data_IF_199550845522
#
_entry.id   IF_199550845522
#
_cell.length_a   1.000
_cell.length_b   1.000
_cell.length_c   1.000
_cell.angle_alpha   90.00
_cell.angle_beta   90.00
_cell.angle_gamma   90.00
#
_symmetry.space_group_name_H-M   'P 1'
#
loop_
_entity.id
_entity.type
_entity.pdbx_description
1 polymer ?
#
# COMPACT_ATOMS: atom_id res chain seq x y z
N UNK A 1 -6.95 -16.70 -23.90
CA UNK A 1 -7.43 -15.51 -22.97
C UNK A 1 -8.54 -14.95 -23.38
N UNK A 2 -9.71 -15.27 -22.58
CA UNK A 2 -10.90 -14.29 -22.75
C UNK A 2 -10.64 -12.91 -22.36
N UNK A 3 -11.33 -12.46 -23.56
CA UNK A 3 -11.76 -10.52 -23.58
C UNK A 3 -12.43 -10.22 -22.35
N UNK A 4 -11.80 -9.30 -21.31
CA UNK A 4 -12.63 -8.91 -20.54
C UNK A 4 -13.48 -7.93 -20.44
N UNK A 5 -13.59 -7.64 -21.85
CA UNK A 5 -14.13 -6.55 -22.46
C UNK A 5 -15.11 -7.14 -23.49
N UNK A 6 -15.73 -8.27 -23.38
CA UNK A 6 -16.59 -8.45 -24.15
C UNK A 6 -18.31 -8.93 -23.85
N UNK A 7 -18.15 -8.10 -22.81
CA UNK A 7 -19.49 -8.08 -21.99
C UNK A 7 -20.31 -6.43 -22.25
N UNK A 8 -20.12 -6.09 -23.31
CA UNK A 8 -20.17 -4.81 -24.00
C UNK A 8 -20.88 -4.48 -25.26
N UNK A 9 -20.89 -5.68 -25.95
CA UNK A 9 -21.91 -5.91 -26.90
C UNK A 9 -23.11 -5.50 -26.74
N UNK A 10 -23.89 -4.52 -27.67
CA UNK A 10 -25.10 -3.87 -27.73
C UNK A 10 -26.05 -4.85 -28.63
N UNK A 11 -26.03 -5.86 -28.28
CA UNK A 11 -27.20 -6.66 -29.05
C UNK A 11 -28.18 -6.51 -28.57
N UNK A 12 -29.24 -4.98 -28.51
CA UNK A 12 -30.50 -4.81 -28.70
C UNK A 12 -31.27 -6.00 -29.97
N UNK A 13 -31.68 -7.16 -28.91
CA UNK A 13 -32.72 -7.48 -29.69
C UNK A 13 -33.91 -8.28 -28.50
N UNK A 14 -35.15 -7.38 -29.31
CA UNK A 14 -36.40 -7.71 -28.83
C UNK A 14 -36.25 -8.93 -28.95
N UNK A 15 -36.15 -10.10 -28.27
CA UNK A 15 -36.80 -11.69 -28.34
C UNK A 15 -38.56 -12.04 -27.18
N UNK A 16 -39.20 -11.87 -27.21
CA UNK A 16 -40.11 -12.27 -26.35
C UNK A 16 -40.55 -13.98 -26.84
N UNK A 17 -40.33 -14.85 -26.30
CA UNK A 17 -40.93 -15.95 -26.63
C UNK A 17 -40.50 -17.36 -25.16
N UNK A 18 -40.91 -17.40 -24.41
CA UNK A 18 -41.36 -18.96 -23.97
C UNK A 18 -40.38 -20.39 -24.00
N UNK A 19 -40.25 -20.72 -23.05
CA UNK A 19 -40.45 -21.89 -22.81
C UNK A 19 -40.32 -22.63 -21.45
N UNK A 20 -41.30 -23.12 -21.09
CA UNK A 20 -40.79 -23.76 -19.41
C UNK A 20 -40.67 -24.87 -19.91
N UNK A 21 -39.32 -24.75 -19.20
CA UNK A 21 -39.00 -26.42 -18.15
C UNK A 21 -38.80 -26.04 -16.75
N UNK A 22 -39.79 -27.33 -16.24
CA UNK A 22 -39.33 -27.66 -14.50
C UNK A 22 -38.42 -28.80 -14.85
N UNK A 23 -37.32 -27.54 -14.08
CA UNK A 23 -36.05 -28.42 -13.54
C UNK A 23 -36.33 -28.09 -11.72
N UNK A 24 -36.66 -29.01 -10.75
CA UNK A 24 -36.53 -29.04 -10.04
C UNK A 24 -35.12 -29.24 -9.74
N UNK A 25 -34.50 -28.60 -9.34
CA UNK A 25 -32.91 -27.86 -8.47
C UNK A 25 -33.11 -27.59 -7.12
N UNK A 26 -32.70 -28.35 -6.68
CA UNK A 26 -33.03 -28.23 -5.06
C UNK A 26 -31.63 -26.91 -4.47
N UNK A 27 -32.11 -25.77 -4.60
CA UNK A 27 -31.82 -24.74 -4.67
C UNK A 27 -31.29 -24.37 -3.21
N UNK A 28 -30.37 -24.97 -2.13
CA UNK A 28 -30.00 -24.26 -1.23
C UNK A 28 -29.24 -22.70 -1.11
N UNK A 29 -30.65 -22.15 -1.25
CA UNK A 29 -30.64 -20.62 -1.68
C UNK A 29 -29.92 -20.00 -0.04
N UNK A 30 -29.15 -19.73 0.24
CA UNK A 30 -28.43 -19.26 1.27
C UNK A 30 -28.47 -17.90 0.76
N UNK A 31 -29.41 -16.77 1.20
CA UNK A 31 -29.84 -15.80 0.94
C UNK A 31 -28.91 -15.27 1.95
N UNK A 32 -27.74 -14.69 1.78
CA UNK A 32 -26.76 -13.44 1.89
C UNK A 32 -27.23 -12.17 2.05
N UNK A 33 -28.13 -11.83 3.31
CA UNK A 33 -28.55 -11.23 3.80
C UNK A 33 -27.72 -9.85 3.69
N UNK A 34 -27.75 -9.47 2.52
CA UNK A 34 -26.33 -7.92 2.19
C UNK A 34 -26.89 -6.90 2.90
N UNK A 35 -26.85 -6.59 4.55
CA UNK A 35 -27.17 -5.95 5.18
C UNK A 35 -27.03 -4.24 4.43
N UNK A 36 -27.95 -3.75 3.67
CA UNK A 36 -27.90 -2.49 3.10
C UNK A 36 -27.49 -1.39 4.25
N UNK A 37 -26.64 -0.68 4.04
CA UNK A 37 -25.67 0.05 4.59
C UNK A 37 -26.44 1.26 4.33
N UNK A 38 -27.58 2.24 4.92
CA UNK A 38 -27.91 3.66 4.57
C UNK A 38 -27.33 4.60 5.43
N UNK A 39 -26.79 5.58 4.28
CA UNK A 39 -25.88 6.52 4.62
C UNK A 39 -26.41 7.46 5.14
N UNK A 40 -26.20 8.53 6.12
CA UNK A 40 -26.64 9.56 6.31
C UNK A 40 -26.74 10.41 4.69
N UNK A 41 -28.15 11.44 4.75
CA UNK A 41 -27.87 12.12 3.38
C UNK A 41 -27.10 13.17 3.39
N UNK A 42 -26.66 13.97 4.24
CA UNK A 42 -25.40 15.25 4.60
C UNK A 42 -24.45 14.40 3.85
N UNK A 43 -24.15 12.94 3.35
CA UNK A 43 -22.72 12.14 3.38
C UNK A 43 -22.58 11.75 2.24
N UNK A 44 -22.93 12.58 0.93
CA UNK A 44 -23.12 12.47 -0.57
C UNK A 44 -21.98 12.34 -1.01
N UNK A 45 -21.79 11.42 -2.09
CA UNK A 45 -20.72 11.34 -2.86
C UNK A 45 -19.65 12.28 -3.54
N UNK A 46 -20.33 13.77 -3.13
CA UNK A 46 -19.85 14.92 -4.28
C UNK A 46 -19.19 16.14 -2.74
N UNK A 47 -19.91 15.38 -1.63
CA UNK A 47 -19.68 16.63 -0.74
C UNK A 47 -18.54 16.96 -0.01
N UNK A 48 -17.80 18.06 -0.72
CA UNK A 48 -16.50 18.49 -0.41
C UNK A 48 -16.49 19.17 1.11
N UNK A 49 -16.05 18.25 2.18
CA UNK A 49 -16.25 19.23 3.74
C UNK A 49 -14.63 19.23 3.82
N UNK A 50 -14.84 20.73 3.86
CA UNK A 50 -13.30 21.04 4.31
C UNK A 50 -12.55 20.95 5.83
N UNK A 51 -11.74 20.39 6.20
CA UNK A 51 -11.20 19.32 7.38
C UNK A 51 -11.96 18.00 7.09
N UNK A 52 -12.07 17.46 6.37
CA UNK A 52 -12.59 15.95 6.03
C UNK A 52 -11.60 15.02 6.45
N UNK A 53 -10.42 15.63 6.53
CA UNK A 53 -8.79 14.86 6.25
C UNK A 53 -8.32 14.81 7.93
N UNK A 54 -8.65 16.11 8.20
CA UNK A 54 -8.21 16.37 9.77
C UNK A 54 -9.16 15.65 10.71
N UNK A 55 -10.18 15.35 10.39
CA UNK A 55 -11.85 14.90 10.78
C UNK A 55 -10.94 13.18 11.05
N UNK A 56 -10.93 12.19 10.01
CA UNK A 56 -9.97 10.96 9.79
C UNK A 56 -9.05 11.17 10.88
N UNK A 57 -8.20 11.89 10.97
CA UNK A 57 -6.70 11.59 11.45
C UNK A 57 -7.24 12.06 12.69
N UNK A 58 -7.96 12.33 13.06
CA UNK A 58 -8.26 12.81 14.61
C UNK A 58 -9.31 11.36 14.83
N UNK A 59 -10.22 10.86 13.74
CA UNK A 59 -10.83 9.72 14.33
C UNK A 59 -9.66 8.07 14.64
N UNK A 60 -8.78 8.28 13.74
CA UNK A 60 -8.05 6.93 13.07
C UNK A 60 -7.31 7.31 14.90
N UNK A 61 -6.45 8.41 14.89
CA UNK A 61 -5.89 8.33 16.25
C UNK A 61 -6.30 8.05 18.09
N UNK A 62 -7.53 8.53 17.94
CA UNK A 62 -8.73 7.73 18.91
C UNK A 62 -8.60 6.32 19.19
N UNK A 63 -8.91 5.77 17.69
CA UNK A 63 -9.32 4.40 18.30
C UNK A 63 -7.80 3.74 17.80
N UNK A 64 -6.91 4.11 17.26
CA UNK A 64 -5.36 3.58 17.88
C UNK A 64 -4.50 3.92 18.84
N UNK A 65 -5.21 4.72 19.27
CA UNK A 65 -4.90 5.21 20.79
C UNK A 65 -5.60 3.58 21.59
N UNK A 66 -5.06 2.31 22.24
CA UNK A 66 -5.14 1.50 22.70
C UNK A 66 -5.65 1.98 24.12
N UNK A 67 -7.11 1.69 24.57
CA UNK A 67 -7.12 2.23 26.28
C UNK A 67 -6.67 1.61 27.29
N UNK A 68 -5.55 1.80 27.34
CA UNK A 68 -4.54 2.04 28.22
C UNK A 68 -4.86 2.89 29.95
N UNK A 69 -5.32 1.72 30.92
CA UNK A 69 -4.93 2.17 31.85
C UNK A 69 -3.18 2.20 32.13
N UNK A 70 -2.39 3.68 33.20
CA UNK A 70 -1.42 3.76 32.67
C UNK A 70 -0.43 2.90 33.11
N UNK A 71 0.82 2.45 32.46
CA UNK A 71 1.53 1.13 33.35
C UNK A 71 2.73 1.65 34.65
N UNK A 72 3.01 0.69 35.20
CA UNK A 72 3.67 1.10 36.13
C UNK A 72 4.94 1.63 35.34
N UNK A 73 5.53 2.39 36.13
CA UNK A 73 7.19 2.61 35.34
C UNK A 73 8.14 1.43 35.34
N UNK A 74 8.45 0.85 34.22
CA UNK A 74 9.28 -0.09 33.58
C UNK A 74 10.93 0.94 34.26
N UNK A 75 11.88 0.35 34.45
CA UNK A 75 13.33 0.93 34.29
C UNK A 75 14.38 0.33 33.12
N UNK A 76 14.21 0.85 32.43
CA UNK A 76 15.12 0.77 31.15
C UNK A 76 16.22 -0.59 31.42
N UNK A 77 16.26 -1.60 30.95
CA UNK A 77 17.05 -2.43 30.74
C UNK A 77 18.09 -2.09 29.60
N UNK A 78 19.21 -1.33 30.29
CA UNK A 78 20.92 -1.87 29.48
C UNK A 78 20.95 -3.04 28.88
N UNK A 79 20.90 -3.13 27.38
CA UNK A 79 21.56 -4.51 27.25
C UNK A 79 22.82 -4.53 26.75
N UNK A 80 23.85 -5.11 27.70
CA UNK A 80 24.95 -5.05 27.34
C UNK A 80 25.60 -5.81 26.10
N UNK A 81 26.02 -5.33 25.20
CA UNK A 81 26.69 -6.17 24.26
C UNK A 81 27.91 -6.97 24.44
N UNK A 82 27.79 -8.27 24.46
CA UNK A 82 28.59 -9.11 24.35
C UNK A 82 28.47 -10.12 23.06
N UNK A 83 29.75 -10.22 22.51
CA UNK A 83 29.75 -10.71 20.52
C UNK A 83 30.23 -12.51 20.97
N UNK A 84 28.91 -13.04 20.16
CA UNK A 84 28.81 -14.59 19.81
C UNK A 84 28.52 -14.78 18.90
N UNK A 85 28.83 -15.66 18.21
CA UNK A 85 28.80 -16.32 16.70
C UNK A 85 27.85 -17.05 16.45
N UNK A 86 26.72 -16.77 17.57
CA UNK A 86 25.36 -17.72 17.10
C UNK A 86 24.07 -16.79 17.43
N UNK A 87 24.57 -15.66 17.38
CA UNK A 87 23.43 -14.31 17.01
C UNK A 87 22.50 -14.19 16.19
N UNK A 88 22.61 -15.42 14.83
CA UNK A 88 21.40 -15.33 13.66
C UNK A 88 19.96 -15.65 14.15
N UNK A 89 19.74 -16.43 14.90
CA UNK A 89 18.50 -16.69 14.55
C UNK A 89 17.50 -16.19 15.70
N UNK A 90 17.88 -15.57 17.05
CA UNK A 90 17.22 -14.63 17.63
C UNK A 90 16.68 -13.44 16.59
N UNK A 91 17.65 -13.07 16.02
CA UNK A 91 17.63 -11.65 15.49
C UNK A 91 16.66 -11.62 14.21
N UNK A 92 16.70 -12.77 13.89
CA UNK A 92 15.78 -12.98 12.66
C UNK A 92 14.42 -12.79 13.15
N UNK A 93 14.49 -13.66 14.54
CA UNK A 93 12.61 -13.68 15.32
C UNK A 93 12.42 -12.53 15.60
N UNK A 94 13.38 -11.79 15.73
CA UNK A 94 13.03 -10.39 16.39
C UNK A 94 12.73 -9.30 15.34
N UNK A 95 13.14 -9.69 14.27
CA UNK A 95 12.77 -9.21 13.04
C UNK A 95 11.64 -9.42 12.25
N UNK A 96 11.19 -10.72 12.44
CA UNK A 96 9.72 -11.44 12.02
C UNK A 96 8.78 -10.70 13.16
N UNK A 97 8.93 -10.69 14.69
CA UNK A 97 8.04 -10.10 15.56
C UNK A 97 7.78 -8.62 15.58
N UNK A 98 8.74 -7.54 14.56
CA UNK A 98 8.70 -6.42 14.33
C UNK A 98 7.89 -5.90 13.02
N UNK A 99 8.13 -6.92 12.30
CA UNK A 99 7.45 -7.11 11.18
C UNK A 99 5.58 -7.64 10.79
N UNK A 100 5.70 -8.69 11.78
CA UNK A 100 4.44 -9.08 12.12
C UNK A 100 3.56 -7.70 12.84
N UNK A 101 4.07 -6.85 13.94
CA UNK A 101 3.44 -6.38 14.44
C UNK A 101 2.94 -4.83 13.63
N UNK A 102 4.19 -4.71 12.98
CA UNK A 102 3.81 -3.28 11.45
C UNK A 102 2.78 -3.45 10.38
N UNK A 103 2.89 -5.21 10.44
CA UNK A 103 1.91 -5.04 9.45
C UNK A 103 0.05 -4.98 10.26
N UNK A 104 0.27 -5.71 11.57
CA UNK A 104 -1.02 -5.81 12.04
C UNK A 104 -1.94 -4.43 12.28
N UNK A 105 -0.59 -3.46 12.79
CA UNK A 105 -0.56 -2.32 12.92
C UNK A 105 -1.67 -1.05 11.82
N UNK A 106 -0.73 -1.61 10.58
CA UNK A 106 -1.15 -1.04 8.98
C UNK A 106 -2.87 -1.64 8.87
N UNK A 107 -2.95 -2.84 8.76
CA UNK A 107 -4.10 -3.54 8.97
C UNK A 107 -4.94 -2.67 9.80
N UNK A 108 -4.89 -2.38 11.25
CA UNK A 108 -5.62 -2.08 12.01
C UNK A 108 -6.03 -0.67 11.69
N UNK A 109 -4.64 0.22 11.33
CA UNK A 109 -4.94 1.77 10.22
C UNK A 109 -5.85 1.78 9.64
N UNK A 110 -5.92 0.59 8.23
CA UNK A 110 -6.39 0.64 7.04
C UNK A 110 -7.74 0.87 7.24
N UNK A 111 -8.41 -0.88 8.44
CA UNK A 111 -9.74 -0.94 8.78
C UNK A 111 -10.42 0.36 9.37
N UNK A 112 -9.83 1.28 10.21
CA UNK A 112 -10.47 2.74 10.62
C UNK A 112 -10.30 3.75 9.99
N UNK A 113 -9.54 3.86 8.26
CA UNK A 113 -9.58 4.44 7.41
C UNK A 113 -11.22 4.09 7.09
N UNK A 114 -11.55 2.89 6.83
CA UNK A 114 -12.50 2.28 6.23
C UNK A 114 -13.81 2.72 6.39
N UNK A 115 -13.87 2.10 8.25
CA UNK A 115 -14.87 2.20 8.41
C UNK A 115 -15.16 4.05 8.36
N UNK A 116 -14.17 4.95 8.78
CA UNK A 116 -14.50 6.44 8.84
C UNK A 116 -15.06 6.29 7.67
N UNK A 117 -14.99 5.92 6.38
CA UNK A 117 -15.28 6.58 5.27
C UNK A 117 -16.83 6.03 4.82
N UNK A 118 -17.02 4.90 5.35
CA UNK A 118 -18.44 3.98 4.97
C UNK A 118 -19.39 4.69 6.45
N UNK A 119 -18.74 5.13 7.63
CA UNK A 119 -20.39 5.56 8.51
C UNK A 119 -19.95 6.78 8.50
N UNK A 120 -19.29 7.75 8.28
CA UNK A 120 -19.22 9.33 7.81
C UNK A 120 -19.06 9.69 6.80
N UNK A 121 -18.01 10.22 6.22
CA UNK A 121 -17.66 10.99 4.96
C UNK A 121 -16.96 10.18 3.98
N UNK A 122 -17.65 10.31 2.89
CA UNK A 122 -17.23 9.60 1.78
C UNK A 122 -15.51 10.15 1.59
N UNK A 123 -14.84 9.44 1.15
CA UNK A 123 -13.35 9.68 0.28
C UNK A 123 -12.97 9.29 -0.30
N UNK A 124 -11.87 9.99 -0.74
CA UNK A 124 -11.23 9.29 -2.30
C UNK A 124 -10.01 8.27 -2.61
N UNK A 125 -10.16 7.66 -1.35
CA UNK A 125 -9.20 6.14 -1.04
C UNK A 125 -9.59 5.65 -2.19
N UNK A 126 -8.71 4.90 -2.17
CA UNK A 126 -8.65 3.50 -3.67
C UNK A 126 -9.49 2.28 -2.88
N UNK A 127 -9.57 2.29 -1.28
CA UNK A 127 -10.56 1.60 -0.99
C UNK A 127 -10.11 0.03 -0.63
N UNK A 128 -10.87 -1.20 0.19
CA UNK A 128 -10.27 -2.42 0.06
C UNK A 128 -11.02 -2.74 -1.46
N UNK A 129 -11.51 -2.64 -1.75
CA UNK A 129 -11.74 -3.65 -3.04
C UNK A 129 -11.11 -3.81 -4.40
N UNK A 130 -10.66 -1.64 -4.06
CA UNK A 130 -9.53 -1.79 -5.47
C UNK A 130 -8.48 -2.73 -5.26
N UNK A 131 -8.00 -2.09 -3.91
CA UNK A 131 -6.74 -2.56 -3.45
C UNK A 131 -6.63 -4.04 -3.30
N UNK A 132 -7.65 -4.58 -3.30
CA UNK A 132 -7.73 -6.26 -3.26
C UNK A 132 -7.15 -6.70 -5.27
N UNK A 133 -7.67 -5.83 -5.71
CA UNK A 133 -7.37 -6.36 -7.47
C UNK A 133 -6.05 -5.50 -7.84
N UNK A 134 -5.80 -4.83 -6.93
CA UNK A 134 -4.30 -4.21 -7.55
C UNK A 134 -2.99 -5.29 -6.60
N UNK A 135 -3.71 -5.86 -5.54
CA UNK A 135 -2.30 -6.84 -4.89
C UNK A 135 -2.12 -7.59 -5.89
N UNK A 136 -2.50 -8.95 -6.70
CA UNK A 136 -2.02 -9.62 -7.17
C UNK A 136 -0.72 -8.78 -8.44
N UNK A 137 -1.22 -8.06 -8.78
CA UNK A 137 -0.38 -7.20 -10.07
C UNK A 137 1.56 -6.53 -9.09
N UNK A 138 0.73 -5.65 -7.72
CA UNK A 138 1.96 -5.81 -7.26
C UNK A 138 2.89 -6.86 -7.16
N UNK A 139 2.62 -8.05 -6.58
CA UNK A 139 3.10 -9.11 -5.94
C UNK A 139 3.94 -9.91 -7.39
N UNK A 140 3.29 -9.66 -8.25
CA UNK A 140 3.56 -10.17 -9.85
C UNK A 140 4.84 -9.14 -10.13
N UNK A 141 4.83 -8.30 -9.92
CA UNK A 141 6.27 -7.18 -10.37
C UNK A 141 7.28 -7.44 -8.97
N UNK A 142 6.66 -7.81 -7.48
CA UNK A 142 8.16 -7.64 -6.91
C UNK A 142 8.29 -9.35 -7.33
N UNK A 143 7.73 -10.07 -7.56
CA UNK A 143 8.31 -11.50 -8.15
C UNK A 143 9.46 -11.39 -8.94
N UNK A 144 8.61 -10.59 -10.09
CA UNK A 144 10.03 -10.37 -11.69
C UNK A 144 11.22 -9.86 -11.49
N UNK A 145 11.12 -9.06 -10.29
CA UNK A 145 12.05 -8.43 -9.75
C UNK A 145 13.13 -8.90 -9.39
N UNK A 146 12.54 -9.88 -8.13
CA UNK A 146 13.58 -11.19 -7.25
C UNK A 146 14.19 -11.78 -8.07
N UNK A 147 13.58 -12.21 -9.40
CA UNK A 147 13.93 -13.46 -10.23
C UNK A 147 14.70 -12.87 -11.20
N UNK A 148 15.09 -11.47 -11.46
CA UNK A 148 15.94 -10.74 -12.10
C UNK A 148 17.12 -10.36 -11.03
N UNK A 149 17.00 -10.28 -10.14
CA UNK A 149 18.36 -10.10 -9.21
C UNK A 149 18.78 -11.07 -9.19
N UNK A 150 18.58 -12.30 -8.65
CA UNK A 150 19.23 -13.84 -9.06
C UNK A 150 19.61 -13.90 -9.94
N UNK A 151 19.04 -13.88 -11.31
CA UNK A 151 19.67 -14.25 -12.25
C UNK A 151 20.81 -13.18 -12.62
N UNK A 152 21.23 -11.91 -11.77
CA UNK A 152 22.28 -10.71 -12.39
C UNK A 152 23.42 -11.15 -11.00
N UNK A 153 22.82 -11.96 -9.94
CA UNK A 153 23.92 -12.38 -9.12
C UNK A 153 24.83 -13.86 -9.65
N UNK A 154 24.28 -14.72 -9.98
CA UNK A 154 24.33 -15.73 -10.77
C UNK A 154 25.50 -15.25 -11.77
N UNK A 155 25.42 -14.41 -12.48
CA UNK A 155 26.25 -13.48 -13.77
C UNK A 155 27.14 -13.02 -13.03
N UNK A 156 27.28 -12.27 -11.62
CA UNK A 156 28.51 -11.44 -11.49
C UNK A 156 29.16 -11.97 -10.42
N UNK A 157 30.60 -11.92 -10.87
CA UNK A 157 31.55 -12.80 -9.97
C UNK A 157 32.09 -11.47 -9.23
N UNK A 158 31.20 -10.44 -8.95
CA UNK A 158 31.32 -8.58 -8.51
C UNK A 158 30.33 -8.64 -7.20
N UNK A 159 31.04 -8.08 -6.27
CA UNK A 159 30.47 -7.59 -4.67
C UNK A 159 29.57 -6.40 -4.83
N UNK A 160 28.63 -6.65 -5.85
CA UNK A 160 27.41 -5.73 -6.47
C UNK A 160 26.09 -5.36 -5.22
N UNK A 161 26.20 -4.74 -4.34
CA UNK A 161 24.97 -4.78 -3.86
C UNK A 161 23.90 -4.54 -4.43
N UNK A 162 22.90 -5.36 -3.77
CA UNK A 162 21.32 -5.63 -4.51
C UNK A 162 20.90 -4.02 -4.60
N UNK A 163 19.84 -3.54 -5.37
CA UNK A 163 19.42 -1.97 -5.38
C UNK A 163 18.04 -3.45 -4.67
N UNK A 164 17.40 -2.04 -4.08
CA UNK A 164 15.95 -2.32 -3.64
C UNK A 164 15.11 -1.89 -4.47
N UNK A 165 13.85 -2.92 -4.53
CA UNK A 165 12.64 -2.56 -5.24
C UNK A 165 12.14 -0.88 -5.01
N UNK A 166 12.37 -0.75 -6.04
CA UNK A 166 11.51 0.63 -6.03
C UNK A 166 10.28 1.10 -6.64
N UNK A 167 9.26 1.74 -5.49
CA UNK A 167 7.79 2.20 -6.11
C UNK A 167 7.70 3.48 -5.98
N UNK A 168 7.01 4.21 -6.89
CA UNK A 168 6.52 5.50 -7.16
C UNK A 168 4.70 5.73 -7.42
N UNK A 169 4.43 6.45 -6.30
CA UNK A 169 3.38 6.79 -6.46
C UNK A 169 3.05 8.21 -6.69
N UNK A 170 2.13 8.46 -7.36
CA UNK A 170 2.09 9.93 -7.64
C UNK A 170 0.32 10.01 -7.29
N UNK A 171 0.17 11.16 -6.47
CA UNK A 171 -0.96 11.02 -5.34
C UNK A 171 -1.27 10.94 -3.99
N UNK A 172 -0.47 10.97 -3.09
CA UNK A 172 -0.66 10.25 -1.76
C UNK A 172 -1.88 10.65 -1.11
N UNK A 173 -2.55 11.76 -1.05
CA UNK A 173 -3.63 12.33 -0.37
C UNK A 173 -3.82 11.93 1.02
N UNK A 174 -4.65 11.28 2.06
CA UNK A 174 -4.47 10.95 3.59
C UNK A 174 -3.02 9.67 3.60
N UNK A 175 -2.27 8.70 2.26
CA UNK A 175 -1.48 7.93 2.47
C UNK A 175 -2.48 6.67 2.57
N UNK A 176 -3.34 6.34 2.43
CA UNK A 176 -4.35 4.71 2.55
C UNK A 176 -3.27 3.80 1.36
N UNK A 177 -3.27 4.66 -0.09
CA UNK A 177 -2.41 3.32 -0.62
C UNK A 177 -1.17 3.25 -0.58
N UNK A 178 -0.91 3.80 0.01
CA UNK A 178 0.95 4.28 0.87
C UNK A 178 1.21 3.16 1.29
N UNK A 179 0.03 2.97 2.62
CA UNK A 179 0.37 1.91 3.48
C UNK A 179 -0.35 0.90 3.13
N UNK A 180 -1.11 0.82 2.12
CA UNK A 180 -1.43 -0.20 1.34
C UNK A 180 -0.59 -1.57 0.89
N UNK A 181 -0.17 -0.19 -0.25
CA UNK A 181 1.15 -0.73 -0.78
C UNK A 181 2.16 -1.55 -0.39
N UNK A 182 2.72 -0.74 0.64
CA UNK A 182 4.00 -1.49 2.13
C UNK A 182 3.21 -2.21 2.55
N UNK A 183 2.40 -2.53 3.33
CA UNK A 183 1.59 -3.63 4.14
C UNK A 183 1.43 -4.91 2.99
N UNK A 184 1.37 -4.82 1.97
CA UNK A 184 0.96 -6.04 0.77
C UNK A 184 2.54 -6.77 0.53
N UNK A 185 3.92 -6.16 0.60
CA UNK A 185 5.15 -6.37 0.53
C UNK A 185 5.10 -6.78 2.02
N UNK A 186 5.11 -6.25 2.93
CA UNK A 186 5.60 -6.64 4.25
C UNK A 186 5.02 -8.15 4.37
N UNK A 187 3.81 -8.10 3.82
CA UNK A 187 3.13 -9.54 4.02
C UNK A 187 3.92 -10.75 3.33
N UNK A 188 4.20 -10.34 2.57
CA UNK A 188 4.74 -11.30 1.67
C UNK A 188 5.70 -11.41 1.16
N UNK A 189 6.89 -10.39 2.11
CA UNK A 189 8.40 -10.51 2.73
C UNK A 189 8.03 -11.74 4.12
N UNK A 190 7.26 -11.59 4.80
CA UNK A 190 7.33 -12.31 5.82
C UNK A 190 6.75 -13.77 5.87
N UNK A 191 5.40 -14.17 4.35
CA UNK A 191 5.20 -15.03 3.97
C UNK A 191 6.75 -16.10 3.25
N UNK A 192 7.16 -15.14 2.72
CA UNK A 192 8.13 -15.80 2.53
C UNK A 192 9.50 -16.57 3.61
N UNK A 193 9.67 -15.35 4.65
CA UNK A 193 10.85 -15.92 5.11
C UNK A 193 10.20 -17.17 6.26
N UNK A 194 8.75 -17.03 6.75
CA UNK A 194 7.89 -18.84 7.43
C UNK A 194 8.43 -19.75 6.29
N UNK A 195 8.14 -19.85 5.02
CA UNK A 195 8.36 -20.65 4.15
C UNK A 195 10.21 -21.37 4.14
N UNK A 196 10.80 -20.49 3.91
CA UNK A 196 12.37 -20.79 3.45
C UNK A 196 13.27 -21.37 5.37
N UNK A 197 12.22 -21.32 6.14
CA UNK A 197 12.32 -21.84 7.90
C UNK A 197 12.13 -23.18 8.00
N UNK A 198 10.68 -23.66 7.12
CA UNK A 198 10.22 -25.09 7.46
C UNK A 198 11.24 -25.95 6.19
N UNK A 199 11.34 -25.37 5.21
CA UNK A 199 12.44 -26.10 4.22
C UNK A 199 13.83 -26.02 4.66
N UNK A 200 14.79 -25.41 5.41
CA UNK A 200 15.67 -25.62 6.16
C UNK A 200 15.92 -26.46 6.66
N UNK A 201 14.96 -27.03 7.66
CA UNK A 201 14.55 -27.80 8.83
C UNK A 201 14.88 -28.91 8.09
N UNK A 202 14.89 -29.69 6.66
CA UNK A 202 14.64 -30.84 5.95
C UNK A 202 16.62 -30.82 4.98
N UNK A 203 17.57 -29.95 4.69
CA UNK A 203 18.52 -29.73 4.07
C UNK A 203 19.50 -29.39 5.05
N UNK A 204 20.56 -30.13 4.82
CA UNK A 204 21.92 -29.87 5.89
C UNK A 204 23.11 -29.45 4.83
N UNK A 205 22.88 -28.34 3.47
CA UNK A 205 24.05 -27.94 3.22
C UNK A 205 23.67 -26.64 3.80
N UNK A 206 25.26 -25.96 4.41
CA UNK A 206 25.42 -25.05 4.50
C UNK A 206 25.47 -23.48 4.00
N UNK A 207 24.84 -23.51 3.41
CA UNK A 207 25.44 -22.21 1.60
C UNK A 207 24.11 -21.23 1.81
N UNK A 208 23.19 -21.10 3.01
CA UNK A 208 22.10 -20.15 2.97
C UNK A 208 22.95 -18.41 3.32
N UNK A 209 23.27 -17.64 2.03
CA UNK A 209 22.99 -16.43 1.85
C UNK A 209 21.56 -15.70 2.25
N UNK A 210 21.23 -14.91 3.25
CA UNK A 210 20.21 -15.12 3.44
C UNK A 210 19.71 -13.11 2.67
N UNK A 211 19.54 -13.30 1.81
CA UNK A 211 19.40 -11.45 1.07
C UNK A 211 17.72 -11.04 1.62
N UNK A 212 17.96 -10.37 2.74
CA UNK A 212 17.27 -9.48 2.46
C UNK A 212 16.70 -8.59 1.88
N UNK A 213 15.47 -8.91 1.22
CA UNK A 213 14.88 -8.06 0.12
C UNK A 213 14.39 -6.61 0.67
N UNK A 214 15.09 -5.66 0.37
CA UNK A 214 14.79 -4.16 0.84
C UNK A 214 13.90 -3.65 -0.38
N UNK A 215 12.92 -2.76 0.11
CA UNK A 215 11.88 -2.32 -1.08
C UNK A 215 11.40 -0.81 -0.30
N UNK A 216 11.74 0.07 -1.57
CA UNK A 216 11.08 1.37 -1.25
C UNK A 216 9.93 1.98 -1.92
N UNK A 217 8.79 2.97 -0.87
CA UNK A 217 7.68 3.43 -2.07
C UNK A 217 8.09 5.17 -1.71
N UNK A 218 8.19 5.92 -2.86
CA UNK A 218 8.17 7.01 -2.86
C UNK A 218 7.33 7.77 -3.57
N UNK A 219 6.30 8.56 -2.75
CA UNK A 219 4.73 8.97 -2.77
C UNK A 219 4.65 10.49 -2.79
N UNK A 220 4.16 10.65 -3.72
CA UNK A 220 4.41 12.26 -4.02
C UNK A 220 2.97 13.17 -3.83
N UNK A 221 2.70 14.45 -3.34
CA UNK A 221 1.51 15.03 -3.23
C UNK A 221 1.90 16.46 -3.53
N UNK A 222 0.86 16.99 -4.14
CA UNK A 222 1.19 19.04 -4.61
C UNK A 222 0.15 19.59 -2.93
N UNK A 223 -0.39 19.00 -2.42
CA UNK A 223 -1.11 20.01 -1.36
C UNK A 223 -0.42 19.35 0.32
N UNK A 224 0.28 20.50 0.34
CA UNK A 224 0.71 20.36 1.53
C UNK A 224 0.00 19.98 2.73
N UNK A 225 -1.12 20.58 3.24
CA UNK A 225 -1.87 19.79 3.88
C UNK A 225 -2.23 17.94 3.90
N UNK A 226 -2.38 17.46 3.01
CA UNK A 226 -2.47 15.71 2.63
C UNK A 226 -1.08 15.12 2.83
N UNK A 227 -0.10 15.51 2.25
CA UNK A 227 1.46 15.50 3.14
C UNK A 227 1.27 15.35 4.51
N UNK A 228 1.19 16.62 5.24
CA UNK A 228 0.84 16.58 6.47
C UNK A 228 0.00 15.49 7.26
N UNK A 229 -0.92 15.05 6.68
CA UNK A 229 -1.63 14.22 6.84
C UNK A 229 -1.75 12.80 6.35
N UNK A 230 -0.77 12.77 5.52
CA UNK A 230 0.07 11.44 5.36
C UNK A 230 1.35 10.76 6.07
N UNK A 231 2.02 11.80 6.30
CA UNK A 231 2.62 11.52 7.72
C UNK A 231 2.36 11.34 8.70
N UNK A 232 1.68 11.68 9.57
CA UNK A 232 1.10 11.06 10.46
C UNK A 232 0.24 9.91 10.70
N UNK A 233 -0.70 9.65 9.71
CA UNK A 233 -1.16 8.66 9.17
C UNK A 233 -0.11 7.00 8.77
N UNK A 234 0.99 7.40 7.70
CA UNK A 234 2.15 6.28 8.10
C UNK A 234 3.02 6.14 9.02
N UNK A 235 3.24 7.25 10.05
CA UNK A 235 4.00 6.88 11.56
C UNK A 235 2.82 6.14 12.28
N UNK A 236 1.63 6.61 12.57
CA UNK A 236 0.49 5.51 12.73
C UNK A 236 0.43 4.30 12.66
N UNK A 237 0.88 3.73 11.26
CA UNK A 237 0.63 2.40 10.33
C UNK A 237 2.50 1.69 10.95
N UNK A 238 3.19 2.50 11.55
CA UNK A 238 4.78 2.29 11.81
C UNK A 238 5.27 1.78 10.45
N UNK A 239 5.02 2.34 9.41
CA UNK A 239 5.95 2.03 7.95
C UNK A 239 6.07 2.94 7.93
N UNK A 240 6.94 3.82 8.76
CA UNK A 240 7.53 4.94 7.91
C UNK A 240 8.92 5.14 7.33
N UNK A 241 9.70 4.03 7.79
CA UNK A 241 10.57 3.30 7.64
C UNK A 241 10.99 3.28 5.69
N UNK A 242 9.74 2.80 5.52
CA UNK A 242 9.51 1.95 3.95
C UNK A 242 9.31 3.46 2.89
N UNK A 243 8.54 4.51 3.27
CA UNK A 243 7.95 5.22 2.61
C UNK A 243 8.57 6.69 2.38
N UNK A 244 9.16 7.25 1.86
CA UNK A 244 9.88 8.78 0.99
C UNK A 244 8.37 9.57 0.90
N UNK A 245 8.11 10.58 1.12
CA UNK A 245 7.05 11.49 1.39
C UNK A 245 7.08 13.15 0.84
N UNK A 246 6.91 13.11 -0.48
CA UNK A 246 7.60 14.35 -1.35
C UNK A 246 6.54 15.22 -0.99
N UNK A 247 6.47 16.77 -0.76
CA UNK A 247 5.77 17.40 -1.29
C UNK A 247 6.08 18.18 -2.73
N UNK A 248 5.53 18.41 -3.29
CA UNK A 248 5.96 18.95 -4.66
C UNK A 248 5.55 20.69 -4.46
N UNK A 249 6.48 21.37 -4.13
CA UNK A 249 6.34 22.95 -4.31
C UNK A 249 6.16 23.11 -5.25
N UNK A 250 4.98 23.88 -6.32
CA UNK A 250 5.16 24.45 -7.46
C UNK A 250 6.41 25.87 -6.80
N UNK A 251 7.79 25.94 -7.74
CA UNK A 251 8.51 27.00 -7.69
C UNK A 251 7.46 28.20 -7.90
N UNK A 252 7.61 29.24 -7.15
CA UNK A 252 7.02 30.16 -7.81
C UNK A 252 8.11 31.14 -8.91
N UNK A 253 7.80 30.61 -10.49
CA UNK A 253 8.73 31.47 -11.26
C UNK A 253 8.58 32.75 -11.57
N UNK A 254 8.85 33.59 -10.23
CA UNK A 254 8.57 34.43 -10.34
C UNK A 254 9.74 35.83 -11.54
N UNK A 255 10.29 35.00 -12.35
CA UNK A 255 10.76 35.92 -13.29
C UNK A 255 10.00 36.27 -14.22
N UNK A 256 9.28 37.23 -14.19
CA UNK A 256 8.63 38.06 -15.37
C UNK A 256 9.76 38.25 -16.89
N UNK A 257 9.21 38.33 -17.37
CA UNK A 257 9.37 38.54 -19.07
C UNK A 257 10.09 37.27 -19.55
N UNK A 258 8.91 36.33 -20.63
CA UNK A 258 8.73 35.71 -21.82
C UNK A 258 8.37 34.41 -21.79
N UNK A 259 7.37 34.36 -22.08
CA UNK A 259 6.95 33.68 -23.51
C UNK A 259 7.18 32.49 -23.92
N UNK A 260 7.27 31.36 -23.37
CA UNK A 260 7.79 30.25 -23.89
C UNK A 260 7.03 29.19 -22.98
N UNK A 261 5.46 29.37 -22.90
CA UNK A 261 5.14 28.28 -22.01
C UNK A 261 4.21 27.20 -23.30
N UNK A 262 5.68 26.10 -22.27
CA UNK A 262 4.92 24.84 -22.26
C UNK A 262 6.12 23.75 -21.57
N UNK A 263 7.50 23.27 -21.65
CA UNK A 263 8.31 22.54 -20.84
C UNK A 263 8.79 22.74 -19.29
N UNK A 264 8.14 23.35 -18.17
CA UNK A 264 7.99 23.17 -17.12
C UNK A 264 7.39 22.07 -16.36
N UNK A 265 6.45 21.23 -16.86
CA UNK A 265 5.96 20.50 -15.70
C UNK A 265 6.62 18.96 -15.20
N UNK A 266 7.83 18.93 -15.82
CA UNK A 266 8.83 17.71 -15.14
C UNK A 266 9.75 17.93 -14.42
N UNK A 267 9.77 19.06 -13.45
CA UNK A 267 10.76 19.51 -12.27
C UNK A 267 10.61 18.38 -11.04
N UNK A 268 9.25 17.64 -11.21
CA UNK A 268 8.98 15.84 -10.41
C UNK A 268 10.95 14.80 -10.74
N UNK A 269 10.81 15.10 -11.95
CA UNK A 269 12.58 14.40 -12.28
C UNK A 269 13.58 15.06 -12.09
N UNK A 270 14.10 15.69 -11.55
CA UNK A 270 14.84 16.64 -11.16
C UNK A 270 14.96 16.59 -9.82
N UNK A 271 14.18 15.95 -8.77
CA UNK A 271 14.60 15.40 -7.06
C UNK A 271 14.70 14.31 -7.25
N UNK A 272 16.08 14.65 -6.51
CA UNK A 272 17.06 13.31 -5.91
C UNK A 272 16.15 12.13 -5.63
N UNK A 273 15.14 11.89 -4.90
CA UNK A 273 14.35 10.92 -4.55
C UNK A 273 13.07 10.44 -5.60
N UNK A 274 13.43 11.31 -6.68
CA UNK A 274 12.20 10.98 -7.88
C UNK A 274 13.04 10.10 -9.34
N UNK A 275 14.48 10.74 -9.49
CA UNK A 275 15.51 10.16 -9.77
C UNK A 275 15.82 9.06 -9.76
N UNK A 276 15.05 7.72 -10.56
CA UNK A 276 15.29 6.15 -10.15
C UNK A 276 14.72 5.24 -11.55
N UNK A 277 14.97 3.86 -11.51
CA UNK A 277 14.36 3.51 -12.08
C UNK A 277 13.28 2.35 -11.06
N UNK A 278 12.22 2.80 -11.91
CA UNK A 278 11.09 2.42 -10.37
C UNK A 278 10.75 0.76 -11.63
N UNK A 279 10.48 -0.42 -10.39
CA UNK A 279 9.90 -1.34 -10.54
C UNK A 279 8.45 -1.45 -10.26
N UNK A 280 7.84 -0.71 -9.82
CA UNK A 280 6.06 0.02 -9.87
C UNK A 280 5.79 1.18 -10.17
N UNK A 281 4.95 1.57 -10.88
CA UNK A 281 4.40 3.17 -10.82
C UNK A 281 2.34 2.76 -10.38
N UNK A 282 2.14 3.58 -9.03
CA UNK A 282 0.61 3.90 -9.11
C UNK A 282 0.69 5.02 -9.35
N UNK A 283 -0.55 5.76 -10.48
CA UNK A 283 -1.57 6.78 -10.60
C UNK A 283 -2.79 7.04 -9.85
N UNK A 284 -3.28 7.64 -9.35
CA UNK A 284 -4.58 7.95 -8.50
C UNK A 284 -4.38 9.49 -8.31
N UNK A 285 -4.25 9.85 -9.55
CA UNK A 285 -4.65 11.28 -9.74
C UNK A 285 -6.02 11.29 -10.70
N UNK A 286 -7.18 11.61 -10.24
CA UNK A 286 -8.06 12.09 -11.00
C UNK A 286 -7.13 12.92 -11.97
N UNK A 287 -7.65 12.96 -13.20
CA UNK A 287 -6.87 13.23 -14.33
C UNK A 287 -8.23 14.15 -14.63
N UNK A 288 -8.69 15.72 -14.34
CA UNK A 288 -9.97 16.12 -14.37
C UNK A 288 -9.03 16.52 -15.94
N UNK A 289 -10.20 16.05 -16.66
CA UNK A 289 -10.39 16.72 -18.41
C UNK A 289 -10.93 17.98 -17.78
N UNK A 290 -10.61 18.61 -17.93
CA UNK A 290 -11.38 20.13 -18.22
C UNK A 290 -12.27 20.00 -19.58
N UNK A 291 -13.59 20.10 -18.89
CA UNK A 291 -14.29 20.38 -20.69
C UNK A 291 -14.28 21.54 -20.98
#
# INVERSE_FOLDING_TARGET
MMDPFECFDDDDDDDVNDCDKDSEDNDSNTATTTTFVVRDDLCGVLAFHAGTEAALLQYVQSKMIPPSPPPPAVKAVKLSTTCSSHLPQHQQQLQQQLMMSTIRQAETLLHHVDDFCLSRHWMMHIGTEKGTSLRPFLLECFDSYQQKQQQQQKNINGNKASRPFQMLELGTYCGYSAIFLVKTLLEECLQRQQQQQSQQAESDTDTGMTTTTVFRLTTVDVVEQHVKIAREMIRLAGVESYIDLVLLTQEDDDDDDHNDSNNNHLSLLSHPSVKGHYEFVFLDRQVFVSE
#
